data_IF_017739473053
#
_entry.id   IF_017739473053
#
_cell.length_a   1.000
_cell.length_b   1.000
_cell.length_c   1.000
_cell.angle_alpha   90.00
_cell.angle_beta   90.00
_cell.angle_gamma   90.00
#
_symmetry.space_group_name_H-M   'P 1'
#
loop_
_entity.id
_entity.type
_entity.pdbx_description
1 polymer ?
#
# COMPACT_ATOMS: atom_id res chain seq x y z
N UNK A 1 -1.06 18.80 11.43
CA UNK A 1 -1.05 19.08 10.01
C UNK A 1 0.67 19.08 9.57
N UNK A 2 1.42 20.09 10.66
CA UNK A 2 2.80 19.59 10.45
C UNK A 2 3.34 18.50 10.36
N UNK A 3 3.15 17.58 11.03
CA UNK A 3 3.97 16.16 11.36
C UNK A 3 3.33 15.27 10.24
N UNK A 4 2.27 15.46 9.78
CA UNK A 4 1.58 14.46 8.35
C UNK A 4 2.77 14.83 7.29
N UNK A 5 2.46 15.94 6.90
CA UNK A 5 3.53 16.29 5.86
C UNK A 5 5.06 16.05 6.13
N UNK A 6 5.67 16.17 6.69
CA UNK A 6 6.84 15.42 7.29
C UNK A 6 7.35 14.23 6.67
N UNK A 7 6.65 13.38 7.86
CA UNK A 7 6.38 12.05 7.45
C UNK A 7 6.08 11.35 6.02
N UNK A 8 5.60 12.17 5.27
CA UNK A 8 5.14 12.04 3.72
C UNK A 8 5.99 12.39 3.26
N UNK A 9 7.18 13.26 3.04
CA UNK A 9 8.25 13.83 2.14
C UNK A 9 9.02 13.04 2.76
N UNK A 10 9.52 12.60 4.17
CA UNK A 10 10.07 11.04 4.55
C UNK A 10 10.18 10.16 3.79
N UNK A 11 8.48 9.49 3.40
CA UNK A 11 8.40 8.41 2.83
C UNK A 11 8.37 8.71 2.03
N UNK A 12 8.52 9.55 0.75
CA UNK A 12 8.92 9.75 -0.91
C UNK A 12 9.85 9.84 -0.65
N UNK A 13 10.80 10.14 0.68
CA UNK A 13 12.06 10.67 0.46
C UNK A 13 12.84 8.68 0.05
N UNK A 14 12.49 8.14 1.30
CA UNK A 14 12.42 6.54 1.02
C UNK A 14 12.37 6.09 -0.97
N UNK A 15 10.95 6.41 -1.10
CA UNK A 15 10.40 6.11 -2.31
C UNK A 15 11.30 6.44 -3.19
N UNK A 16 12.11 7.47 -3.35
CA UNK A 16 13.14 7.89 -3.79
C UNK A 16 14.34 7.31 -4.21
N UNK A 17 14.82 6.77 -2.79
CA UNK A 17 16.11 6.19 -2.30
C UNK A 17 16.45 4.62 -2.65
N UNK A 18 14.30 3.93 -2.95
CA UNK A 18 14.53 2.64 -3.15
C UNK A 18 14.56 2.52 -4.53
N UNK A 19 14.02 3.71 -5.60
CA UNK A 19 14.05 3.47 -6.96
C UNK A 19 13.71 2.35 -7.49
N UNK A 20 12.34 2.56 -7.06
CA UNK A 20 11.38 1.24 -7.24
C UNK A 20 11.21 1.35 -9.14
N UNK A 21 11.25 0.24 -9.72
CA UNK A 21 11.01 -0.34 -11.20
C UNK A 21 9.71 0.00 -11.29
N UNK A 22 8.92 -0.02 -12.88
CA UNK A 22 7.90 -0.30 -13.13
C UNK A 22 7.06 -1.45 -12.81
N UNK A 23 7.46 -2.29 -12.88
CA UNK A 23 7.18 -4.04 -12.03
C UNK A 23 7.17 -3.74 -11.05
N UNK A 24 8.01 -2.93 -10.22
CA UNK A 24 8.08 -3.34 -8.78
C UNK A 24 6.76 -2.06 -8.04
N UNK A 25 6.50 -1.05 -8.56
CA UNK A 25 5.10 -0.23 -8.93
C UNK A 25 3.78 -0.77 -8.95
N UNK A 26 4.26 -1.57 -10.38
CA UNK A 26 2.86 -2.41 -10.49
C UNK A 26 2.51 -3.14 -9.60
N UNK A 27 3.25 -4.15 -9.12
CA UNK A 27 3.31 -5.42 -8.05
C UNK A 27 3.35 -4.49 -6.27
N UNK A 28 3.42 -3.57 -6.36
CA UNK A 28 3.00 -3.19 -4.99
C UNK A 28 1.77 -2.16 -5.03
N UNK A 29 0.95 -1.78 -5.97
CA UNK A 29 -0.23 -1.53 -6.33
C UNK A 29 -0.84 -3.09 -6.32
N UNK A 30 -0.60 -3.98 -6.99
CA UNK A 30 -1.44 -5.26 -6.76
C UNK A 30 -1.53 -5.77 -5.31
N UNK A 31 -0.28 -5.91 -4.95
CA UNK A 31 -0.12 -6.40 -3.10
C UNK A 31 -0.99 -5.23 -2.74
N UNK A 32 -1.06 -3.97 -2.38
CA UNK A 32 -1.81 -2.95 -1.42
C UNK A 32 -3.53 -3.44 -1.88
N UNK A 33 -3.71 -3.39 -2.84
CA UNK A 33 -5.58 -3.82 -3.45
C UNK A 33 -5.68 -5.39 -2.74
N UNK A 34 -4.86 -6.25 -2.98
CA UNK A 34 -5.20 -7.88 -2.08
C UNK A 34 -4.83 -7.88 -0.88
N UNK A 35 -4.23 -6.85 -0.58
CA UNK A 35 -3.78 -6.70 1.52
C UNK A 35 -4.86 -5.90 1.87
N UNK A 36 -6.23 -5.47 1.52
CA UNK A 36 -6.81 -4.93 2.52
C UNK A 36 -7.56 -5.78 2.89
N UNK A 37 -8.29 -5.87 4.19
CA UNK A 37 -9.34 -6.48 4.82
C UNK A 37 -10.47 -6.44 4.06
N UNK A 38 -10.43 -7.74 4.12
CA UNK A 38 -11.85 -8.42 2.65
C UNK A 38 -12.73 -8.93 3.47
N UNK A 39 -12.90 -8.65 5.26
CA UNK A 39 -13.73 -9.02 5.94
C UNK A 39 -15.48 -8.23 5.77
N UNK A 40 -14.79 -7.24 4.94
CA UNK A 40 -15.94 -6.30 4.45
C UNK A 40 -16.50 -6.73 3.45
N UNK A 41 -15.75 -7.19 2.18
CA UNK A 41 -16.09 -7.44 0.80
C UNK A 41 -17.10 -8.60 0.81
N UNK A 42 -17.48 -9.59 -0.05
CA UNK A 42 -18.02 -10.52 -0.88
C UNK A 42 -17.10 -11.80 -0.63
N UNK A 43 -17.30 -12.99 0.31
CA UNK A 43 -16.58 -13.90 0.93
C UNK A 43 -15.66 -14.05 -0.56
N UNK A 44 -15.96 -14.00 -1.38
CA UNK A 44 -15.92 -14.90 -2.88
C UNK A 44 -14.61 -14.02 -3.37
N UNK A 45 -14.26 -12.38 -2.89
CA UNK A 45 -13.27 -11.48 -2.99
C UNK A 45 -12.31 -11.97 -2.37
N UNK A 46 -12.47 -12.42 -1.15
CA UNK A 46 -11.43 -12.64 0.17
C UNK A 46 -11.28 -14.41 -0.38
N UNK A 47 -11.69 -14.88 -0.38
CA UNK A 47 -10.91 -16.50 -1.51
C UNK A 47 -10.11 -16.34 -2.61
N UNK A 48 -10.36 -15.35 -3.20
CA UNK A 48 -9.62 -15.05 -4.56
C UNK A 48 -8.38 -14.21 -4.39
N UNK A 49 -8.58 -13.04 -3.28
CA UNK A 49 -7.05 -12.30 -2.94
C UNK A 49 -5.83 -12.72 -2.21
N UNK A 50 -6.44 -13.82 -1.91
CA UNK A 50 -5.10 -15.01 -1.19
C UNK A 50 -4.10 -15.49 -2.08
N UNK A 51 -4.34 -15.87 -3.05
CA UNK A 51 -4.13 -16.34 -4.00
C UNK A 51 -3.24 -15.52 -4.99
N UNK A 52 -4.15 -14.61 -5.36
CA UNK A 52 -3.43 -13.13 -6.21
C UNK A 52 -2.17 -12.59 -5.50
N UNK A 53 -2.06 -12.55 -3.82
CA UNK A 53 -1.21 -12.21 -3.49
C UNK A 53 -0.21 -13.23 -3.30
N UNK A 54 -0.30 -14.48 -3.37
CA UNK A 54 0.86 -14.93 -3.46
C UNK A 54 1.42 -15.51 -4.71
N UNK A 55 0.52 -15.04 -5.51
CA UNK A 55 1.17 -15.30 -7.04
C UNK A 55 2.17 -13.87 -7.28
N UNK A 56 1.49 -12.76 -6.82
CA UNK A 56 2.32 -11.46 -7.24
C UNK A 56 3.76 -11.68 -6.33
N UNK A 57 3.81 -12.24 -5.20
CA UNK A 57 5.63 -12.11 -4.42
C UNK A 57 5.74 -13.51 -5.33
N UNK A 58 5.40 -14.75 -5.99
CA UNK A 58 6.51 -15.34 -6.72
C UNK A 58 6.58 -14.68 -7.85
N UNK A 59 5.87 -14.10 -9.07
CA UNK A 59 6.35 -13.21 -9.92
C UNK A 59 7.39 -12.09 -9.28
N UNK A 60 7.07 -11.28 -8.05
CA UNK A 60 7.96 -10.46 -7.81
C UNK A 60 9.73 -11.00 -7.52
N UNK A 61 9.55 -12.14 -6.84
CA UNK A 61 10.75 -13.43 -6.58
C UNK A 61 11.42 -13.86 -7.94
N UNK A 62 10.68 -14.31 -8.59
CA UNK A 62 11.25 -14.49 -9.77
C UNK A 62 11.78 -13.34 -10.89
N UNK A 63 11.26 -12.46 -10.92
CA UNK A 63 11.79 -11.07 -11.54
C UNK A 63 13.08 -10.77 -11.11
N UNK A 64 12.96 -10.57 -9.61
CA UNK A 64 14.19 -10.41 -9.13
C UNK A 64 15.48 -11.62 -8.76
N UNK A 65 15.51 -12.38 -9.28
CA UNK A 65 16.36 -13.98 -9.43
C UNK A 65 16.78 -13.75 -10.87
N UNK A 66 15.96 -12.94 -12.01
CA UNK A 66 16.52 -12.75 -13.32
C UNK A 66 17.04 -11.37 -12.90
N UNK A 67 16.76 -10.43 -12.77
CA UNK A 67 17.57 -8.62 -12.90
C UNK A 67 18.51 -9.07 -11.79
N UNK A 68 18.42 -9.46 -10.49
CA UNK A 68 19.31 -8.89 -9.49
C UNK A 68 20.04 -10.02 -8.93
N UNK A 69 21.47 -9.83 -8.47
CA UNK A 69 22.59 -10.46 -8.13
C UNK A 69 21.70 -11.86 -7.00
N UNK A 70 21.82 -12.89 -7.01
CA UNK A 70 21.37 -13.85 -5.97
C UNK A 70 21.53 -13.24 -4.40
N UNK A 71 22.27 -12.42 -4.25
CA UNK A 71 22.43 -12.17 -2.72
C UNK A 71 21.51 -10.78 -2.51
N UNK A 72 21.13 -10.22 -3.23
CA UNK A 72 20.45 -8.85 -3.73
C UNK A 72 19.09 -9.62 -4.18
N UNK A 73 18.81 -10.41 -4.39
CA UNK A 73 17.06 -10.74 -4.55
C UNK A 73 15.99 -10.77 -3.68
N UNK A 74 16.60 -11.47 -2.45
CA UNK A 74 16.04 -11.42 -1.44
C UNK A 74 15.66 -10.47 -0.68
N UNK A 75 16.81 -9.46 -0.42
CA UNK A 75 16.95 -8.42 0.35
C UNK A 75 16.24 -7.08 -0.39
N UNK A 76 16.16 -7.29 -2.07
CA UNK A 76 15.13 -5.90 -2.21
C UNK A 76 13.55 -6.51 -2.49
N UNK A 77 13.50 -7.46 -2.90
CA UNK A 77 12.13 -8.53 -1.97
C UNK A 77 11.57 -8.24 -0.65
N UNK A 78 12.69 -8.22 0.23
CA UNK A 78 12.08 -7.71 1.64
C UNK A 78 12.47 -6.12 1.94
N UNK A 79 13.38 -5.21 1.47
CA UNK A 79 13.21 -3.93 1.22
C UNK A 79 11.39 -3.34 1.18
N UNK A 80 11.38 -3.89 -0.25
CA UNK A 80 10.16 -3.97 -1.02
C UNK A 80 8.53 -3.80 -0.09
N UNK A 81 8.76 -4.79 0.57
CA UNK A 81 7.52 -5.54 1.65
C UNK A 81 7.22 -4.94 2.80
N UNK A 82 8.91 -4.10 3.53
CA UNK A 82 9.07 -3.50 4.52
C UNK A 82 7.92 -2.07 4.17
N UNK A 83 9.15 -1.35 3.02
CA UNK A 83 8.39 -0.01 2.83
C UNK A 83 6.48 -0.05 2.26
N UNK A 84 6.22 -1.46 1.96
CA UNK A 84 4.65 -1.30 2.14
C UNK A 84 4.07 -1.46 3.22
N UNK A 85 4.46 -1.80 4.09
CA UNK A 85 4.02 -1.96 5.77
C UNK A 85 4.03 -0.71 6.25
N UNK A 86 5.24 0.02 5.77
CA UNK A 86 5.55 1.96 6.03
C UNK A 86 4.30 2.69 5.83
N UNK A 87 4.22 2.40 4.56
CA UNK A 87 3.26 2.55 3.80
C UNK A 87 1.37 2.74 3.78
N UNK A 88 1.22 1.19 4.55
CA UNK A 88 -0.23 1.50 4.94
C UNK A 88 -0.14 1.91 6.53
N UNK A 89 0.80 1.82 7.26
CA UNK A 89 0.73 2.96 8.73
C UNK A 89 0.54 3.66 8.58
N UNK A 90 1.07 4.63 7.30
CA UNK A 90 0.98 6.11 6.77
C UNK A 90 -0.38 6.35 6.86
N UNK A 91 -0.93 5.00 5.81
CA UNK A 91 -2.36 5.71 4.91
C UNK A 91 -3.58 5.53 6.42
N UNK A 92 -3.47 3.96 7.11
CA UNK A 92 -4.35 4.05 8.53
C UNK A 92 -4.22 5.56 9.07
N UNK A 93 -2.73 6.25 9.15
CA UNK A 93 -2.69 7.45 10.53
C UNK A 93 -3.47 8.66 9.76
N UNK A 94 -3.15 8.59 7.98
CA UNK A 94 -4.38 9.40 7.64
C UNK A 94 -5.50 9.46 7.69
N UNK A 95 -6.21 8.46 7.30
CA UNK A 95 -6.88 8.01 7.40
C UNK A 95 -7.80 8.23 8.69
N UNK A 96 -7.07 8.07 9.77
CA UNK A 96 -7.47 8.72 11.52
C UNK A 96 -7.79 10.27 11.64
N UNK A 97 -6.50 10.86 11.17
CA UNK A 97 -6.45 12.20 11.17
C UNK A 97 -7.83 12.73 10.41
N UNK A 98 -7.88 12.57 8.87
CA UNK A 98 -8.99 12.63 8.28
C UNK A 98 -10.21 12.85 8.74
N UNK A 99 -10.61 11.38 9.09
CA UNK A 99 -11.88 10.83 10.19
C UNK A 99 -12.12 11.81 11.98
N UNK A 100 -11.01 12.49 11.99
CA UNK A 100 -11.59 13.58 13.22
C UNK A 100 -11.53 14.59 12.31
N UNK A 101 -10.83 14.80 11.56
CA UNK A 101 -11.13 16.24 11.09
C UNK A 101 -12.95 16.62 10.58
N UNK A 102 -13.04 15.79 9.50
CA UNK A 102 -14.22 15.90 9.19
C UNK A 102 -15.35 15.67 10.02
N UNK A 103 -14.95 14.90 11.37
CA UNK A 103 -15.83 15.21 12.73
C UNK A 103 -16.16 16.46 13.13
N UNK A 104 -15.05 17.16 12.89
CA UNK A 104 -14.92 18.71 13.35
C UNK A 104 -15.22 19.74 12.52
N UNK A 105 -15.66 19.53 11.12
CA UNK A 105 -16.21 20.45 10.45
C UNK A 105 -17.41 20.15 9.60
N UNK A 106 -18.76 20.83 10.04
CA UNK A 106 -20.12 20.08 9.83
C UNK A 106 -20.06 20.68 8.03
N UNK A 107 -19.21 20.61 6.70
CA UNK A 107 -19.16 21.13 5.48
C UNK A 107 -19.21 19.55 4.98
N UNK A 108 -20.07 18.95 4.60
CA UNK A 108 -19.74 17.64 3.61
C UNK A 108 -19.07 17.63 2.10
N UNK A 109 -18.19 17.04 2.09
CA UNK A 109 -18.38 16.11 1.14
C UNK A 109 -16.75 14.96 1.09
N UNK A 110 -16.69 14.27 1.51
CA UNK A 110 -16.06 13.07 1.02
C UNK A 110 -15.10 13.13 -0.05
N UNK A 111 -13.99 13.86 -0.76
CA UNK A 111 -13.20 13.48 -1.34
C UNK A 111 -13.43 12.44 -2.38
N UNK A 112 -13.59 12.25 -3.44
CA UNK A 112 -14.32 11.42 -4.75
C UNK A 112 -13.25 9.73 -4.10
N UNK A 113 -12.51 9.81 -3.84
CA UNK A 113 -11.79 8.25 -3.01
C UNK A 113 -12.34 7.85 -1.92
N UNK A 114 -12.78 8.75 -1.14
CA UNK A 114 -13.67 8.35 0.59
C UNK A 114 -15.24 8.12 0.05
N UNK A 115 -15.77 8.85 -0.88
CA UNK A 115 -17.27 8.08 -1.20
C UNK A 115 -17.23 6.91 -1.38
N UNK A 116 -16.20 6.00 -1.85
CA UNK A 116 -16.37 4.89 -2.27
C UNK A 116 -16.27 3.94 -1.25
N UNK A 117 -16.14 4.15 0.16
CA UNK A 117 -16.02 4.01 1.13
C UNK A 117 -17.32 3.42 2.10
N UNK A 118 -18.06 4.90 1.53
CA UNK A 118 -19.02 5.02 2.45
C UNK A 118 -20.43 5.06 1.56
N UNK A 119 -20.44 3.50 1.50
CA UNK A 119 -22.28 3.04 0.46
C UNK A 119 -22.55 2.49 1.80
N UNK A 120 -23.32 3.21 2.94
CA UNK A 120 -24.35 2.35 3.39
C UNK A 120 -26.17 2.79 2.86
#
# INVERSE_FOLDING_TARGET
ARCSRHRLLEMMRSFKQIALTEVEIAAAVALILTNHDCSSLDERIGIVCRPMKDAVIEQLSKHYDQTCDPSRSTMRLGDLLSFLTEFQDFAEAQKRDHSLLSMFTEEDRPGFLFSLTDTR
#
